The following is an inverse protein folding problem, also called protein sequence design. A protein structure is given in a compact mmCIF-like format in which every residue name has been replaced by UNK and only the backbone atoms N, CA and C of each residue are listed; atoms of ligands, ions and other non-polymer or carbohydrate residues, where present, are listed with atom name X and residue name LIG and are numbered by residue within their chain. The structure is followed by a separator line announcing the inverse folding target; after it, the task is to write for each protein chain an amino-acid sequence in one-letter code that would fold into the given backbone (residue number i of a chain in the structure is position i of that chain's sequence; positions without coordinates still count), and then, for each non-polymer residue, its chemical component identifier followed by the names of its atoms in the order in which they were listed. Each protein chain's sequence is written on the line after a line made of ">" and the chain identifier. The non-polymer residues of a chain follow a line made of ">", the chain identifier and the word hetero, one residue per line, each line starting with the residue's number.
data_IF_124737705053
#
_entry.id   IF_124737705053
#
_cell.length_a   1.000
_cell.length_b   1.000
_cell.length_c   1.000
_cell.angle_alpha   90.00
_cell.angle_beta   90.00
_cell.angle_gamma   90.00
#
_symmetry.space_group_name_H-M   'P 1'
#
loop_
_entity.id
_entity.type
_entity.pdbx_description
1 polymer ?
#
# COMPACT_ATOMS: atom_id res chain seq x y z
N UNK A 1 -13.94 8.39 17.85
CA UNK A 1 -13.60 9.96 17.34
C UNK A 1 -12.98 10.88 18.30
N UNK A 2 -11.83 11.41 18.40
CA UNK A 2 -11.44 11.94 19.61
C UNK A 2 -11.97 13.67 19.69
N UNK A 3 -12.17 13.81 20.75
CA UNK A 3 -12.94 14.69 21.56
C UNK A 3 -12.46 16.11 20.99
N UNK A 4 -11.41 16.73 20.79
CA UNK A 4 -10.84 17.53 20.23
C UNK A 4 -11.29 18.11 19.00
N UNK A 5 -11.45 17.10 17.52
CA UNK A 5 -11.88 17.23 16.26
C UNK A 5 -13.19 18.00 15.94
N UNK A 6 -14.30 17.57 17.13
CA UNK A 6 -15.85 18.16 16.94
C UNK A 6 -15.89 19.37 17.78
N UNK A 7 -14.64 20.06 18.37
CA UNK A 7 -14.81 21.61 19.01
C UNK A 7 -14.76 22.47 17.67
N UNK A 8 -15.80 23.34 17.47
CA UNK A 8 -15.50 24.57 16.41
C UNK A 8 -14.46 25.60 16.82
N UNK A 9 -13.60 25.82 16.19
CA UNK A 9 -12.54 26.38 16.39
C UNK A 9 -11.51 25.82 16.87
N UNK A 10 -11.31 24.59 17.27
CA UNK A 10 -10.14 23.84 17.90
C UNK A 10 -9.27 23.54 16.54
N UNK A 11 -9.28 23.54 15.55
CA UNK A 11 -8.79 22.92 14.39
C UNK A 11 -6.88 23.55 13.97
N UNK A 12 -7.19 25.19 14.35
CA UNK A 12 -5.92 25.65 14.47
C UNK A 12 -4.57 24.92 15.37
N UNK A 13 -5.28 24.10 16.41
CA UNK A 13 -4.48 23.54 17.60
C UNK A 13 -4.54 21.88 16.89
N UNK A 14 -4.48 21.69 15.74
CA UNK A 14 -4.33 19.89 15.67
C UNK A 14 -3.50 20.23 14.01
N UNK A 15 -2.36 20.54 14.53
CA UNK A 15 -1.48 19.84 13.22
C UNK A 15 -0.93 18.57 12.91
N UNK A 16 -1.57 18.13 11.69
CA UNK A 16 -1.25 16.70 11.15
C UNK A 16 0.21 15.71 10.71
N UNK A 17 0.89 15.16 11.44
CA UNK A 17 2.27 14.68 11.09
C UNK A 17 1.56 13.28 10.72
N UNK A 18 2.85 13.31 9.19
CA UNK A 18 2.95 11.90 9.13
C UNK A 18 4.31 11.09 9.63
N UNK A 19 3.56 9.95 9.23
CA UNK A 19 4.63 8.61 9.93
C UNK A 19 5.41 8.36 8.47
N UNK A 20 6.42 8.25 7.98
CA UNK A 20 7.03 7.82 7.28
C UNK A 20 8.79 8.55 6.79
N UNK A 21 8.26 9.44 5.46
CA UNK A 21 9.86 10.40 5.33
C UNK A 21 9.74 11.02 4.57
N UNK A 22 10.90 12.26 4.68
CA UNK A 22 10.83 13.55 3.55
C UNK A 22 12.38 14.04 3.72
N UNK A 23 11.91 14.27 2.03
CA UNK A 23 13.67 14.18 2.07
C UNK A 23 13.59 15.08 0.44
N UNK A 24 14.12 16.57 0.46
CA UNK A 24 13.66 17.32 -0.67
C UNK A 24 15.39 17.69 -1.44
N UNK A 25 15.94 17.71 -2.25
CA UNK A 25 16.98 18.05 -2.63
C UNK A 25 16.65 19.14 -4.09
N UNK A 26 17.68 20.31 -4.29
CA UNK A 26 17.47 21.17 -6.05
C UNK A 26 18.60 20.46 -6.65
N UNK A 27 18.64 20.47 -7.62
CA UNK A 27 19.20 19.70 -9.03
C UNK A 27 19.16 20.81 -10.18
N UNK A 28 19.91 20.41 -10.85
CA UNK A 28 20.07 21.78 -12.23
C UNK A 28 21.02 20.67 -13.41
N UNK A 29 20.25 20.46 -14.19
CA UNK A 29 20.71 19.20 -15.54
C UNK A 29 20.22 20.37 -16.92
N UNK A 30 20.94 20.44 -17.84
CA UNK A 30 21.02 21.19 -18.92
C UNK A 30 20.44 22.59 -19.04
N UNK A 31 21.15 23.00 -18.19
CA UNK A 31 20.18 24.42 -18.14
C UNK A 31 18.89 24.87 -17.11
N UNK A 32 18.03 23.24 -16.85
CA UNK A 32 16.86 23.43 -15.79
C UNK A 32 17.45 23.50 -14.82
N UNK A 33 16.60 24.18 -13.88
CA UNK A 33 17.23 24.65 -12.48
C UNK A 33 15.81 23.55 -11.50
N UNK A 34 15.60 22.92 -11.07
CA UNK A 34 14.35 22.46 -10.29
C UNK A 34 14.83 21.87 -9.03
N UNK A 35 13.97 21.57 -8.43
CA UNK A 35 13.89 20.59 -6.88
C UNK A 35 12.86 19.40 -7.11
N UNK A 36 13.72 18.31 -6.09
CA UNK A 36 12.87 17.05 -6.19
C UNK A 36 12.58 16.80 -4.79
N UNK A 37 11.55 16.79 -4.51
CA UNK A 37 10.99 16.00 -3.13
C UNK A 37 10.00 14.63 -3.22
N UNK A 38 11.04 14.01 -2.45
CA UNK A 38 10.01 12.52 -2.07
C UNK A 38 9.86 12.32 -0.58
N UNK A 39 8.29 11.92 -0.47
CA UNK A 39 7.53 11.78 0.72
C UNK A 39 6.82 10.36 0.68
N UNK A 40 7.13 9.83 2.05
CA UNK A 40 6.61 8.82 2.11
C UNK A 40 5.35 8.86 3.01
N UNK A 41 4.34 8.17 3.25
CA UNK A 41 3.37 8.19 4.20
C UNK A 41 3.17 6.79 4.20
N UNK A 42 3.02 6.39 5.33
CA UNK A 42 2.84 5.12 6.29
C UNK A 42 1.47 5.38 6.77
N UNK A 43 0.19 4.46 6.27
CA UNK A 43 -1.54 4.35 6.83
C UNK A 43 -1.39 4.03 8.63
N UNK A 44 -2.25 4.61 8.74
CA UNK A 44 -2.32 4.33 10.65
C UNK A 44 -3.92 3.21 10.62
N UNK A 45 -3.90 3.30 9.46
CA UNK A 45 -5.48 2.47 9.70
C UNK A 45 -5.33 1.01 9.77
N UNK A 46 -4.48 0.16 9.74
CA UNK A 46 -4.67 -1.19 9.51
C UNK A 46 -2.76 -0.91 10.07
N UNK A 47 -2.43 -0.25 11.56
CA UNK A 47 -1.11 -0.62 11.88
C UNK A 47 -0.50 -1.62 12.70
N UNK A 48 0.54 -1.84 12.84
CA UNK A 48 1.31 -2.89 13.39
C UNK A 48 2.84 -3.43 13.22
N UNK A 49 3.13 -4.23 14.33
CA UNK A 49 4.58 -4.97 13.76
C UNK A 49 4.43 -5.83 12.50
N UNK A 50 5.90 -5.37 12.25
CA UNK A 50 5.80 -6.27 10.77
C UNK A 50 5.86 -7.70 11.40
N UNK A 51 5.37 -8.69 10.35
CA UNK A 51 4.92 -10.34 11.04
C UNK A 51 3.71 -10.53 11.60
N UNK A 52 3.43 -9.62 12.74
CA UNK A 52 1.88 -9.39 13.46
C UNK A 52 0.79 -9.09 12.78
N UNK A 53 1.30 -8.06 12.23
CA UNK A 53 -0.34 -7.31 11.11
C UNK A 53 0.47 -7.61 9.33
N UNK A 54 -0.46 -8.57 9.21
CA UNK A 54 -0.12 -8.72 7.49
C UNK A 54 -1.63 -9.07 6.94
N UNK A 55 -1.65 -8.66 5.68
CA UNK A 55 -2.77 -8.81 4.74
C UNK A 55 -3.44 -7.79 4.82
N UNK A 56 -4.86 -7.63 5.08
CA UNK A 56 -6.24 -7.07 5.04
C UNK A 56 -7.34 -7.16 6.47
N UNK A 57 -7.66 -5.96 7.05
CA UNK A 57 -8.51 -5.85 7.69
C UNK A 57 -10.41 -6.12 7.03
N UNK A 58 -10.72 -6.50 8.29
CA UNK A 58 -12.68 -6.48 7.90
C UNK A 58 -12.71 -5.37 7.18
N UNK A 59 -12.28 -4.13 7.31
CA UNK A 59 -12.57 -2.56 6.39
C UNK A 59 -11.83 -2.29 5.15
N UNK A 60 -11.20 -2.95 4.59
CA UNK A 60 -10.73 -3.38 3.53
C UNK A 60 -9.30 -2.34 3.63
N UNK A 61 -8.50 -2.34 4.79
CA UNK A 61 -7.30 -1.47 4.69
C UNK A 61 -6.44 -2.44 5.06
N UNK A 62 -4.87 -2.12 4.13
CA UNK A 62 -4.23 -3.13 4.32
C UNK A 62 -3.09 -3.17 5.31
N UNK A 63 -2.30 -4.11 5.46
CA UNK A 63 -0.62 -3.95 6.17
C UNK A 63 -0.24 -3.46 5.91
N UNK A 64 0.61 -2.18 6.09
CA UNK A 64 2.06 -1.71 5.37
C UNK A 64 1.78 -0.71 4.75
N UNK A 65 0.47 -0.18 4.27
CA UNK A 65 0.14 0.80 3.27
C UNK A 65 1.16 1.58 3.04
N UNK A 66 1.72 1.92 2.33
CA UNK A 66 2.49 3.41 2.22
C UNK A 66 2.01 3.91 0.75
N UNK A 67 1.89 5.16 0.87
CA UNK A 67 2.03 6.42 -0.65
C UNK A 67 3.14 6.49 -0.35
N UNK A 68 4.08 6.47 -1.65
CA UNK A 68 5.19 7.29 -1.70
C UNK A 68 4.91 8.19 -2.74
N UNK A 69 4.87 9.25 -2.56
CA UNK A 69 4.94 10.79 -3.93
C UNK A 69 6.16 11.01 -4.08
N UNK A 70 6.63 11.40 -5.39
CA UNK A 70 7.73 12.09 -5.82
C UNK A 70 7.11 13.29 -6.66
N UNK A 71 7.67 14.58 -6.16
CA UNK A 71 7.68 16.20 -6.76
C UNK A 71 8.47 16.27 -7.26
N UNK A 72 8.23 16.88 -8.27
CA UNK A 72 9.18 18.11 -8.99
C UNK A 72 8.90 19.51 -9.01
N UNK A 73 9.62 20.47 -8.82
CA UNK A 73 9.31 21.43 -8.98
C UNK A 73 9.79 22.09 -9.86
N UNK A 74 9.66 22.85 -11.02
CA UNK A 74 10.57 24.15 -11.66
C UNK A 74 10.86 25.33 -10.94
N UNK A 75 12.06 25.23 -11.03
CA UNK A 75 12.60 26.47 -10.36
C UNK A 75 13.55 27.49 -10.92
N UNK A 76 13.33 27.22 -12.52
CA UNK A 76 14.08 27.95 -13.84
C UNK A 76 13.44 28.98 -13.84
N UNK A 77 11.68 29.01 -14.44
CA UNK A 77 11.30 30.73 -13.97
C UNK A 77 11.52 31.51 -12.62
N UNK A 78 12.14 32.49 -12.63
CA UNK A 78 11.86 33.41 -11.56
C UNK A 78 10.37 34.04 -11.52
N UNK A 79 9.50 33.75 -12.06
CA UNK A 79 8.18 33.93 -12.00
C UNK A 79 7.64 33.15 -11.25
N UNK A 80 7.11 33.19 -10.05
CA UNK A 80 6.23 32.09 -9.41
C UNK A 80 4.79 32.11 -9.70
N UNK A 81 4.29 32.21 -10.70
CA UNK A 81 3.40 32.12 -11.66
C UNK A 81 3.53 31.12 -12.80
N UNK A 82 4.65 30.94 -12.87
CA UNK A 82 4.57 29.87 -14.38
C UNK A 82 5.82 28.56 -14.21
N UNK A 83 5.98 28.59 -12.87
CA UNK A 83 6.62 27.32 -12.61
C UNK A 83 5.28 25.76 -12.21
N UNK A 84 6.21 24.89 -13.36
CA UNK A 84 5.66 23.96 -13.50
C UNK A 84 5.23 23.23 -12.10
N UNK A 85 4.85 22.51 -11.52
CA UNK A 85 4.97 21.28 -10.37
C UNK A 85 3.98 20.10 -11.15
N UNK A 86 5.03 18.60 -10.86
CA UNK A 86 4.36 17.63 -10.89
C UNK A 86 4.57 16.41 -10.01
N UNK A 87 3.30 15.76 -9.90
CA UNK A 87 3.27 14.95 -8.76
C UNK A 87 3.16 13.47 -9.58
N UNK A 88 4.27 12.76 -8.82
CA UNK A 88 4.06 11.20 -9.14
C UNK A 88 3.64 10.09 -7.86
N UNK A 89 2.83 9.41 -7.69
CA UNK A 89 2.40 8.92 -6.76
C UNK A 89 2.29 6.93 -6.83
N UNK A 90 3.14 6.38 -6.00
CA UNK A 90 2.97 5.15 -6.22
C UNK A 90 2.04 4.66 -4.85
N UNK A 91 1.63 3.35 -4.52
CA UNK A 91 1.17 2.87 -3.66
C UNK A 91 1.57 1.07 -3.48
N UNK A 92 2.25 0.75 -2.00
CA UNK A 92 2.77 -0.37 -1.66
C UNK A 92 1.97 -0.45 -0.41
N UNK A 93 1.19 -1.72 -0.17
CA UNK A 93 0.16 -2.59 0.69
C UNK A 93 0.85 -4.10 0.54
N UNK A 94 0.46 -4.82 1.67
CA UNK A 94 0.12 -5.95 1.85
C UNK A 94 -0.67 -6.43 0.89
N UNK A 95 -0.74 -7.97 -0.08
CA UNK A 95 -1.99 -8.42 -0.31
C UNK A 95 -3.37 -8.29 -0.10
N UNK A 96 -4.23 -7.94 -0.40
CA UNK A 96 -5.59 -7.66 0.12
C UNK A 96 -6.05 -8.89 0.12
N UNK A 97 -5.50 -9.76 1.23
CA UNK A 97 -6.43 -10.91 1.39
C UNK A 97 -6.40 -11.03 2.96
N UNK A 98 -7.12 -12.29 3.64
CA UNK A 98 -6.89 -12.37 4.82
C UNK A 98 -5.88 -13.12 4.99
N UNK A 99 -4.70 -12.96 5.26
CA UNK A 99 -3.45 -13.76 5.22
C UNK A 99 -2.69 -13.49 6.64
N UNK A 100 -1.70 -14.35 7.35
CA UNK A 100 -1.41 -14.20 8.05
C UNK A 100 0.22 -15.14 7.82
N UNK A 101 1.41 -14.60 8.48
CA UNK A 101 2.70 -15.48 8.58
C UNK A 101 3.43 -15.08 10.25
N UNK A 102 2.73 -15.84 10.48
CA UNK A 102 3.53 -15.85 12.15
C UNK A 102 5.10 -16.71 12.29
N UNK A 103 6.10 -15.30 12.52
CA UNK A 103 7.91 -15.51 12.81
C UNK A 103 7.62 -16.62 13.92
N UNK A 104 7.99 -18.24 13.44
CA UNK A 104 8.43 -19.01 14.41
C UNK A 104 10.04 -18.60 14.46
N UNK A 105 11.00 -18.59 15.97
CA UNK A 105 12.21 -18.63 15.44
C UNK A 105 13.25 -19.66 15.56
N UNK A 106 12.48 -20.49 14.77
CA UNK A 106 12.94 -21.79 14.37
C UNK A 106 12.68 -22.23 13.05
N UNK A 107 11.61 -21.43 12.13
CA UNK A 107 11.84 -21.61 10.88
C UNK A 107 11.71 -20.71 9.84
N UNK A 108 13.14 -20.51 8.80
CA UNK A 108 13.15 -19.36 8.37
C UNK A 108 11.77 -19.03 7.13
N UNK A 109 11.30 -19.90 7.01
CA UNK A 109 10.18 -19.53 6.45
C UNK A 109 8.62 -20.10 6.70
N UNK A 110 8.31 -19.49 7.36
CA UNK A 110 6.71 -20.06 8.78
C UNK A 110 5.32 -19.98 7.31
N UNK A 111 4.71 -20.94 7.46
CA UNK A 111 3.78 -21.43 6.26
C UNK A 111 2.88 -19.65 6.31
N UNK A 112 2.35 -19.70 5.48
CA UNK A 112 1.52 -18.92 5.15
C UNK A 112 -0.43 -19.66 5.60
N UNK A 113 -1.03 -18.56 6.34
CA UNK A 113 -1.78 -19.54 6.94
C UNK A 113 -2.97 -18.14 6.66
N UNK A 114 -4.73 -18.71 6.23
CA UNK A 114 -5.60 -18.05 6.04
C UNK A 114 -7.23 -18.05 6.97
N UNK A 115 -6.49 -17.26 7.81
CA UNK A 115 -7.44 -17.10 9.21
C UNK A 115 -8.97 -16.80 8.60
N UNK A 116 -9.32 -16.75 7.82
CA UNK A 116 -10.85 -16.24 7.51
C UNK A 116 -11.00 -16.58 5.99
N UNK A 117 -12.27 -17.03 5.61
CA UNK A 117 -12.73 -17.15 4.20
C UNK A 117 -13.51 -16.16 3.95
N UNK A 118 -13.62 -14.99 3.08
CA UNK A 118 -14.41 -14.42 2.99
C UNK A 118 -15.10 -14.60 0.86
N UNK A 119 -15.64 -15.53 1.05
CA UNK A 119 -16.02 -16.20 0.11
C UNK A 119 -16.49 -14.85 -1.26
N UNK A 120 -17.07 -14.04 -0.74
CA UNK A 120 -17.34 -12.77 -1.33
C UNK A 120 -16.32 -12.08 -1.88
N UNK A 121 -15.34 -12.03 -1.22
CA UNK A 121 -14.10 -11.31 -1.52
C UNK A 121 -14.86 -9.78 -0.93
N UNK A 122 -15.65 -9.15 0.22
CA UNK A 122 -16.03 -7.79 0.70
C UNK A 122 -15.12 -6.90 0.67
N UNK A 123 -13.79 -8.27 1.60
CA UNK A 123 -13.41 -6.59 1.89
C UNK A 123 -12.12 -6.20 1.22
N UNK A 124 -11.30 -7.19 0.39
CA UNK A 124 -10.99 -7.19 -0.89
C UNK A 124 -11.58 -6.16 -1.91
N UNK A 125 -12.63 -5.91 -2.63
CA UNK A 125 -13.73 -5.15 -3.41
C UNK A 125 -13.60 -4.16 -2.46
N UNK A 126 -14.08 -3.84 -1.30
CA UNK A 126 -13.83 -2.48 -0.41
C UNK A 126 -12.30 -1.59 -0.72
N UNK A 127 -11.59 -2.51 -0.50
CA UNK A 127 -10.21 -1.94 -0.67
C UNK A 127 -9.83 -1.30 -2.07
N UNK A 128 -9.95 -2.14 -3.11
CA UNK A 128 -9.98 -1.60 -4.56
C UNK A 128 -10.86 -0.26 -5.07
N UNK A 129 -12.62 -0.54 -4.48
CA UNK A 129 -12.94 0.77 -4.41
C UNK A 129 -12.44 2.18 -3.94
N UNK A 130 -12.00 1.69 -2.11
CA UNK A 130 -10.79 2.76 -1.56
C UNK A 130 -9.94 3.70 -2.58
N UNK A 131 -9.30 2.81 -3.22
CA UNK A 131 -8.02 2.64 -4.25
C UNK A 131 -8.69 3.83 -5.53
N UNK A 132 -10.07 3.11 -6.12
CA UNK A 132 -10.31 3.56 -7.09
C UNK A 132 -10.93 5.07 -7.07
N UNK A 133 -11.56 5.35 -5.73
CA UNK A 133 -12.24 6.58 -5.51
C UNK A 133 -10.57 8.02 -4.68
N UNK A 134 -9.92 7.52 -4.47
CA UNK A 134 -8.89 8.12 -4.09
C UNK A 134 -7.67 8.69 -5.45
N UNK A 135 -7.45 7.28 -6.17
CA UNK A 135 -6.42 7.60 -7.18
C UNK A 135 -7.05 7.21 -8.94
N UNK A 136 -7.72 6.77 -8.86
CA UNK A 136 -9.24 7.00 -10.33
C UNK A 136 -8.57 5.38 -10.79
N UNK A 137 -8.66 5.62 -12.48
CA UNK A 137 -8.40 4.62 -13.63
C UNK A 137 -7.02 4.72 -13.98
N UNK A 138 -6.32 4.01 -14.51
CA UNK A 138 -6.70 2.23 -14.48
C UNK A 138 -5.56 2.01 -13.18
N UNK A 139 -6.01 1.05 -12.23
CA UNK A 139 -5.33 0.54 -11.04
C UNK A 139 -4.30 -0.98 -12.15
N UNK A 140 -3.27 -0.55 -11.67
CA UNK A 140 -1.80 -1.70 -12.38
C UNK A 140 -1.67 -1.79 -10.97
N UNK A 141 -1.69 -3.25 -10.73
CA UNK A 141 -1.40 -4.04 -9.80
C UNK A 141 0.31 -5.23 -10.19
N UNK A 142 1.48 -4.31 -9.43
CA UNK A 142 2.65 -5.34 -9.82
C UNK A 142 3.06 -6.77 -8.78
N UNK A 143 2.87 -7.84 -9.06
CA UNK A 143 3.10 -9.16 -7.84
C UNK A 143 4.24 -9.16 -8.47
N UNK A 144 5.71 -9.49 -7.35
CA UNK A 144 6.71 -10.17 -7.86
C UNK A 144 6.84 -10.92 -6.86
N UNK A 145 6.16 -12.03 -6.41
CA UNK A 145 6.32 -13.24 -5.80
C UNK A 145 6.62 -14.47 -6.64
N UNK A 146 7.78 -14.86 -6.41
CA UNK A 146 8.25 -16.18 -7.15
C UNK A 146 7.07 -17.21 -7.02
N UNK A 147 7.08 -17.71 -8.52
CA UNK A 147 5.84 -18.70 -8.47
C UNK A 147 6.56 -20.12 -7.87
N UNK A 148 5.83 -21.05 -7.35
CA UNK A 148 6.50 -22.32 -7.31
C UNK A 148 5.92 -23.11 -8.62
N UNK A 149 7.08 -23.85 -8.98
CA UNK A 149 7.24 -24.87 -9.58
C UNK A 149 6.40 -25.75 -8.94
N UNK A 150 4.67 -26.21 -9.63
CA UNK A 150 4.25 -27.42 -8.83
C UNK A 150 5.11 -28.64 -9.58
N UNK A 151 5.27 -29.26 -8.81
CA UNK A 151 6.07 -30.97 -9.00
C UNK A 151 4.88 -31.55 -9.18
N UNK A 152 4.86 -32.25 -10.62
CA UNK A 152 3.43 -33.04 -10.92
C UNK A 152 3.38 -34.27 -10.04
N UNK A 153 3.79 -34.45 -9.35
CA UNK A 153 4.19 -35.67 -8.06
C UNK A 153 2.26 -35.58 -6.97
N UNK A 154 2.20 -34.43 -7.20
CA UNK A 154 0.70 -34.21 -6.44
C UNK A 154 -0.57 -34.18 -7.25
N UNK A 155 -0.35 -33.96 -8.47
CA UNK A 155 -1.71 -33.86 -9.22
C UNK A 155 -2.03 -35.41 -9.41
N UNK A 156 -1.75 -36.52 -9.56
CA UNK A 156 -2.10 -38.12 -9.18
C UNK A 156 -3.54 -38.27 -8.17
N UNK A 157 -2.72 -37.73 -6.80
CA UNK A 157 -3.43 -38.05 -5.80
C UNK A 157 -4.45 -36.98 -5.34
N UNK A 158 -4.94 -36.22 -6.08
CA UNK A 158 -6.23 -35.10 -6.08
C UNK A 158 -6.92 -34.83 -7.15
N UNK A 159 -6.96 -36.31 -8.19
CA UNK A 159 -8.19 -36.03 -8.84
C UNK A 159 -9.18 -36.63 -8.26
N UNK A 160 -9.76 -35.64 -7.58
CA UNK A 160 -11.42 -36.20 -7.31
C UNK A 160 -12.20 -35.15 -7.99
N UNK A 161 -12.85 -35.40 -9.05
CA UNK A 161 -13.66 -34.50 -10.53
C UNK A 161 -14.56 -33.46 -9.53
N UNK A 162 -14.93 -33.22 -8.13
CA UNK A 162 -15.76 -32.56 -7.80
C UNK A 162 -14.74 -31.50 -6.94
N UNK A 163 -13.81 -30.66 -6.85
CA UNK A 163 -13.24 -29.85 -6.41
C UNK A 163 -12.96 -28.69 -7.17
N UNK A 164 -13.38 -27.82 -8.00
CA UNK A 164 -12.93 -26.25 -8.26
C UNK A 164 -12.14 -25.63 -7.44
N UNK A 165 -10.62 -26.06 -6.84
CA UNK A 165 -9.87 -25.26 -5.98
C UNK A 165 -9.19 -24.03 -7.18
N UNK A 166 -9.81 -22.43 -7.29
CA UNK A 166 -8.88 -22.11 -7.96
C UNK A 166 -7.63 -21.75 -7.52
N UNK A 167 -6.58 -21.87 -7.95
CA UNK A 167 -5.09 -21.12 -7.72
C UNK A 167 -4.72 -20.08 -8.51
N UNK A 168 -4.39 -19.34 -7.31
CA UNK A 168 -3.54 -18.06 -7.76
C UNK A 168 -2.16 -18.10 -8.17
#
# INVERSE_FOLDING_TARGET
>A
MAPFLQKENWQHWCLPIIHGFFAQTRCSSFGWSFSVALIARRSRFYAGTRYRKRGLNVDGQVANDVETEQLLCDESTRHLACGHVMSFVQIRGSVPLFWSQEAAAYNPKPPVVYPLCDPTLSATRRHFVDLLERYGTPQLVVNLMKAKKVSHAQTETTRNPNSSVMSL
#
